data_IF_446928752365
#
_entry.id   IF_446928752365
#
_cell.length_a   1.000
_cell.length_b   1.000
_cell.length_c   1.000
_cell.angle_alpha   90.00
_cell.angle_beta   90.00
_cell.angle_gamma   90.00
#
_symmetry.space_group_name_H-M   'P 1'
#
loop_
_entity.id
_entity.type
_entity.pdbx_description
1 polymer ?
#
# COMPACT_ATOMS: atom_id res chain seq x y z
N UNK A 1 -11.09 -12.55 2.55
CA UNK A 1 -11.39 -12.23 4.20
C UNK A 1 -11.96 -11.49 4.68
N UNK A 2 -12.90 -10.72 5.01
CA UNK A 2 -13.35 -9.72 5.35
C UNK A 2 -13.78 -9.37 6.83
N UNK A 3 -13.36 -7.91 7.13
CA UNK A 3 -13.71 -7.54 8.91
C UNK A 3 -14.18 -6.10 8.08
N UNK A 4 -14.88 -6.00 9.40
CA UNK A 4 -15.44 -4.44 9.78
C UNK A 4 -15.03 -4.27 11.39
N UNK A 5 -14.23 -3.00 11.41
CA UNK A 5 -13.88 -2.45 12.40
C UNK A 5 -15.16 -1.20 12.85
N UNK A 6 -15.66 -1.32 13.84
CA UNK A 6 -16.56 -0.03 14.45
C UNK A 6 -15.71 0.92 15.50
N UNK A 7 -15.87 1.84 15.62
CA UNK A 7 -15.32 2.80 16.28
C UNK A 7 -14.27 3.98 15.89
N UNK A 8 -14.08 3.58 14.59
CA UNK A 8 -12.20 4.01 14.26
C UNK A 8 -12.45 5.11 13.68
N UNK A 9 -11.60 6.26 13.99
CA UNK A 9 -11.93 7.25 12.61
C UNK A 9 -10.39 7.21 12.02
N UNK A 10 -10.41 6.77 11.05
CA UNK A 10 -9.01 6.62 10.33
C UNK A 10 -9.24 7.48 9.25
N UNK A 11 -8.08 7.66 7.98
CA UNK A 11 -8.05 7.74 7.09
C UNK A 11 -7.51 7.03 5.84
N UNK A 12 -8.82 6.31 4.98
CA UNK A 12 -8.62 5.02 4.48
C UNK A 12 -7.44 5.43 3.47
N UNK A 13 -7.07 6.41 3.01
CA UNK A 13 -6.36 6.44 2.12
C UNK A 13 -4.55 6.22 2.67
N UNK A 14 -4.64 6.70 3.94
CA UNK A 14 -3.25 7.08 4.26
C UNK A 14 -2.53 4.99 4.55
N UNK A 15 -3.72 5.02 5.57
CA UNK A 15 -4.02 3.33 5.65
C UNK A 15 -3.46 2.82 4.23
N UNK A 16 -4.16 2.73 2.98
CA UNK A 16 -3.57 2.51 2.15
C UNK A 16 -2.27 2.16 1.26
N UNK A 17 -1.45 3.74 1.49
CA UNK A 17 -0.32 3.88 1.59
C UNK A 17 0.64 3.09 2.35
N UNK A 18 0.41 2.97 3.76
CA UNK A 18 1.26 1.88 4.80
C UNK A 18 1.07 0.69 4.03
N UNK A 19 -0.21 0.55 3.97
CA UNK A 19 -0.14 -1.20 3.37
C UNK A 19 0.71 -1.85 2.23
N UNK A 20 0.63 -0.23 1.05
CA UNK A 20 1.52 -0.63 0.10
C UNK A 20 3.16 -0.53 0.25
N UNK A 21 3.54 0.53 1.08
CA UNK A 21 4.76 0.25 1.55
C UNK A 21 5.02 -1.05 2.28
N UNK A 22 4.22 -1.88 2.88
CA UNK A 22 4.34 -3.12 3.67
C UNK A 22 4.79 -4.19 2.50
N UNK A 23 3.59 -3.84 1.70
CA UNK A 23 3.90 -5.07 0.50
C UNK A 23 4.83 -5.04 -0.21
N UNK A 24 5.27 -3.67 -0.62
CA UNK A 24 6.45 -3.56 -1.71
C UNK A 24 7.53 -3.46 -0.49
N UNK A 25 7.72 -3.66 0.47
CA UNK A 25 9.00 -3.88 1.44
C UNK A 25 8.73 -5.62 1.04
N UNK A 26 7.78 -6.44 0.67
CA UNK A 26 7.82 -7.83 0.92
C UNK A 26 8.02 -8.38 -0.41
N UNK A 27 8.58 -7.66 -1.35
CA UNK A 27 8.99 -7.40 -3.05
C UNK A 27 7.84 -7.91 -3.50
N UNK A 28 6.61 -7.46 -3.63
CA UNK A 28 5.26 -7.00 -4.04
C UNK A 28 5.64 -6.17 -5.30
N UNK A 29 5.16 -6.04 -6.63
CA UNK A 29 4.99 -4.91 -7.39
C UNK A 29 3.87 -4.62 -6.58
N UNK A 30 3.11 -2.87 -6.08
CA UNK A 30 1.81 -2.78 -5.66
C UNK A 30 1.78 -1.16 -7.03
N UNK A 31 0.15 -1.46 -5.94
CA UNK A 31 -0.32 0.00 -6.49
C UNK A 31 -1.50 0.01 -5.70
N UNK A 32 -1.82 1.63 -5.30
CA UNK A 32 -3.00 2.03 -4.39
C UNK A 32 -3.97 3.27 -5.67
N UNK A 33 -5.19 2.33 -5.67
CA UNK A 33 -6.60 2.93 -6.72
C UNK A 33 -7.45 3.30 -5.27
N UNK A 34 -7.70 5.08 -5.78
CA UNK A 34 -8.47 5.53 -4.97
C UNK A 34 -9.70 5.80 -5.62
N UNK A 35 -11.13 5.89 -5.29
CA UNK A 35 -12.55 6.57 -5.91
C UNK A 35 -13.06 6.88 -4.71
N UNK A 36 -13.68 7.68 -4.99
CA UNK A 36 -15.20 8.10 -3.77
C UNK A 36 -14.82 7.81 -2.05
N UNK A 37 -15.60 7.05 -1.65
CA UNK A 37 -15.19 6.04 -0.26
C UNK A 37 -14.49 4.88 -0.36
N UNK A 38 -14.14 4.51 -1.35
CA UNK A 38 -13.35 3.43 -1.63
C UNK A 38 -11.62 3.30 -2.07
N UNK A 39 -10.91 2.76 -1.23
CA UNK A 39 -9.18 2.61 -1.38
C UNK A 39 -9.25 1.68 -2.02
N UNK A 40 -9.00 0.89 -3.17
CA UNK A 40 -7.91 0.23 -2.89
C UNK A 40 -6.28 -0.45 -3.07
N UNK A 41 -5.54 -1.51 -2.60
CA UNK A 41 -4.26 -1.81 -2.70
C UNK A 41 -4.12 -3.31 -3.14
N UNK A 42 -3.58 -2.83 -4.36
CA UNK A 42 -3.44 -4.11 -4.84
C UNK A 42 -1.59 -4.38 -4.88
N UNK A 43 -1.26 -6.00 -5.13
CA UNK A 43 -0.30 -6.51 -4.63
C UNK A 43 0.46 -7.50 -5.59
N UNK A 44 1.06 -7.48 -6.44
CA UNK A 44 1.49 -8.59 -7.20
C UNK A 44 2.78 -9.28 -7.31
N UNK A 45 3.00 -10.46 -7.19
CA UNK A 45 4.18 -11.02 -7.33
C UNK A 45 4.99 -11.26 -8.59
N UNK A 46 5.66 -10.77 -8.77
CA UNK A 46 6.74 -10.67 -10.19
C UNK A 46 7.52 -11.90 -9.58
N UNK A 47 8.26 -12.34 -11.37
CA UNK A 47 9.24 -13.40 -11.45
C UNK A 47 8.16 -15.68 -11.64
N UNK A 48 8.93 -16.02 -11.27
CA UNK A 48 8.75 -17.54 -11.00
C UNK A 48 7.35 -17.67 -11.11
N UNK A 49 7.10 -17.34 -9.53
CA UNK A 49 5.31 -17.15 -9.48
C UNK A 49 4.22 -16.51 -10.07
N UNK A 50 4.83 -16.02 -11.01
CA UNK A 50 3.22 -15.01 -11.82
C UNK A 50 2.77 -16.14 -12.60
N UNK A 51 3.90 -17.17 -13.02
CA UNK A 51 3.23 -18.71 -13.66
C UNK A 51 2.50 -19.25 -13.07
N UNK A 52 2.12 -19.70 -11.91
CA UNK A 52 1.01 -20.28 -11.06
C UNK A 52 0.02 -19.64 -10.73
N UNK A 53 -0.16 -18.70 -10.77
CA UNK A 53 -1.30 -17.76 -9.99
C UNK A 53 -1.89 -17.42 -11.01
N UNK A 54 -1.38 -16.75 -12.13
CA UNK A 54 -1.70 -16.65 -13.43
C UNK A 54 -1.39 -15.19 -13.60
N UNK A 55 -1.32 -14.42 -14.79
CA UNK A 55 -0.15 -13.57 -15.03
C UNK A 55 -0.80 -12.04 -14.51
N UNK A 56 -2.45 -12.13 -14.04
CA UNK A 56 -3.09 -11.18 -14.09
C UNK A 56 -3.61 -10.87 -12.51
N UNK A 57 -3.05 -11.85 -11.74
CA UNK A 57 -3.89 -11.95 -10.42
C UNK A 57 -3.14 -11.27 -10.00
N UNK A 58 -3.83 -10.68 -8.57
CA UNK A 58 -3.18 -9.40 -7.67
C UNK A 58 -4.03 -9.83 -6.42
N UNK A 59 -3.09 -9.98 -5.30
CA UNK A 59 -3.67 -10.23 -3.99
C UNK A 59 -4.06 -8.49 -3.43
N UNK A 60 -5.66 -7.95 -3.47
CA UNK A 60 -5.94 -6.86 -3.20
C UNK A 60 -6.79 -6.22 -1.66
N UNK A 61 -6.45 -5.65 -1.29
CA UNK A 61 -6.95 -5.19 -0.05
C UNK A 61 -8.10 -3.95 -0.40
N UNK A 62 -8.95 -3.68 -0.04
CA UNK A 62 -10.06 -2.84 -0.33
C UNK A 62 -10.81 -1.81 1.38
N UNK A 63 -10.48 -1.08 1.37
CA UNK A 63 -10.68 -0.30 2.73
C UNK A 63 -11.57 0.89 2.08
N UNK A 64 -13.03 1.01 3.15
CA UNK A 64 -14.21 1.55 2.83
C UNK A 64 -14.49 1.90 4.40
N UNK A 65 -15.01 3.34 3.95
CA UNK A 65 -15.46 4.54 5.18
C UNK A 65 -14.44 5.21 5.94
N UNK A 66 -13.99 5.07 7.26
CA UNK A 66 -13.06 5.87 7.86
C UNK A 66 -13.86 6.76 8.96
N UNK A 67 -15.04 6.80 9.02
CA UNK A 67 -15.86 7.76 10.09
C UNK A 67 -16.29 7.00 11.04
N UNK A 68 -16.17 6.24 11.76
CA UNK A 68 -17.02 5.93 12.93
C UNK A 68 -16.97 4.22 12.43
N UNK A 69 -16.72 3.73 11.31
CA UNK A 69 -16.59 2.19 11.33
C UNK A 69 -15.21 2.38 9.78
N UNK A 70 -14.62 0.85 9.99
CA UNK A 70 -13.80 1.14 8.46
C UNK A 70 -14.18 -0.21 8.11
N UNK A 71 -14.65 -0.65 6.94
CA UNK A 71 -14.72 -2.19 6.41
C UNK A 71 -13.35 -2.54 5.45
N UNK A 72 -13.19 -3.95 5.90
CA UNK A 72 -11.57 -4.16 5.16
C UNK A 72 -12.14 -5.52 4.74
N UNK A 73 -12.52 -5.72 2.91
CA UNK A 73 -12.09 -6.83 2.40
C UNK A 73 -10.96 -7.43 2.00
N UNK A 74 -10.10 -7.90 1.95
CA UNK A 74 -8.84 -8.61 1.67
C UNK A 74 -8.96 -10.37 0.68
N UNK A 75 -8.05 -10.31 -0.33
CA UNK A 75 -8.67 -11.62 -1.52
C UNK A 75 -7.78 -11.29 -2.47
N UNK A 76 -7.81 -12.54 -3.50
CA UNK A 76 -7.66 -12.15 -5.03
C UNK A 76 -8.56 -11.69 -5.80
N UNK A 77 -7.81 -10.31 -6.79
CA UNK A 77 -8.36 -10.37 -7.80
C UNK A 77 -7.53 -10.12 -9.39
N UNK A 78 -8.25 -10.03 -10.25
CA UNK A 78 -7.99 -9.29 -11.39
C UNK A 78 -6.67 -7.65 -10.70
N UNK A 79 -5.69 -8.07 -11.66
CA UNK A 79 -4.75 -6.65 -11.07
C UNK A 79 -5.18 -5.58 -12.70
N UNK A 80 -5.62 -4.50 -12.02
CA UNK A 80 -6.68 -3.56 -12.51
C UNK A 80 -5.40 -2.59 -13.17
N UNK A 81 -5.72 -2.03 -14.66
CA UNK A 81 -4.69 -1.67 -15.52
C UNK A 81 -5.03 -0.49 -15.20
N UNK A 82 -3.71 0.69 -15.27
CA UNK A 82 -3.62 2.17 -15.08
C UNK A 82 -4.83 2.67 -16.41
N UNK A 83 -4.58 2.21 -17.72
CA UNK A 83 -6.20 2.57 -18.70
C UNK A 83 -7.22 2.19 -18.14
N UNK A 84 -7.99 1.12 -17.16
CA UNK A 84 -8.91 0.61 -17.09
C UNK A 84 -9.48 1.04 -15.69
N UNK A 85 -9.01 2.11 -15.01
CA UNK A 85 -9.26 2.95 -13.87
C UNK A 85 -10.64 3.66 -13.69
N UNK A 86 -11.52 3.02 -13.60
CA UNK A 86 -12.30 4.15 -13.66
C UNK A 86 -13.07 3.56 -11.87
N UNK A 87 -14.13 4.10 -11.67
CA UNK A 87 -14.99 4.27 -10.22
C UNK A 87 -16.27 2.56 -10.33
N UNK A 88 -16.55 2.38 -11.21
CA UNK A 88 -17.23 1.09 -11.66
C UNK A 88 -16.43 -0.11 -11.38
N UNK A 89 -15.11 -0.29 -12.09
CA UNK A 89 -14.22 -1.33 -12.23
C UNK A 89 -13.51 -1.37 -10.86
N UNK A 90 -13.45 -0.44 -9.86
CA UNK A 90 -12.94 -0.53 -8.28
C UNK A 90 -13.96 -0.95 -7.90
N UNK A 91 -15.33 -0.49 -7.92
CA UNK A 91 -16.02 -0.85 -7.52
C UNK A 91 -16.92 -2.68 -7.45
N UNK A 92 -16.75 -2.71 -8.46
CA UNK A 92 -17.10 -4.13 -9.18
C UNK A 92 -16.10 -4.98 -9.15
N UNK A 93 -14.95 -5.09 -8.91
CA UNK A 93 -14.21 -6.17 -8.57
C UNK A 93 -14.21 -7.30 -7.44
N UNK A 94 -14.52 -8.50 -8.04
CA UNK A 94 -14.57 -9.53 -7.24
C UNK A 94 -13.58 -10.08 -6.63
N UNK A 95 -13.50 -10.53 -5.40
CA UNK A 95 -12.71 -10.26 -4.26
C UNK A 95 -12.71 -12.16 -4.49
N UNK A 96 -12.23 -12.94 -4.60
CA UNK A 96 -12.20 -14.60 -4.63
C UNK A 96 -11.38 -14.68 -3.18
N UNK A 97 -12.20 -15.77 -1.92
CA UNK A 97 -11.52 -16.12 -1.47
C UNK A 97 -10.07 -17.09 -1.77
N UNK A 98 -9.06 -16.87 -0.54
CA UNK A 98 -7.75 -17.35 -1.04
C UNK A 98 -7.99 -18.43 -0.95
N UNK A 99 -8.64 -19.47 0.30
CA UNK A 99 -9.49 -20.65 0.51
C UNK A 99 -9.82 -21.71 -0.97
N UNK A 100 -9.85 -20.56 -1.84
CA UNK A 100 -10.45 -21.39 -2.97
C UNK A 100 -9.38 -22.02 -4.03
N UNK A 101 -8.17 -21.52 -3.61
CA UNK A 101 -7.28 -22.27 -4.35
C UNK A 101 -6.07 -22.98 -3.87
N UNK A 102 -7.05 -24.21 -3.42
CA UNK A 102 -6.06 -25.08 -3.07
C UNK A 102 -5.73 -25.89 -3.76
N UNK A 103 -3.82 -26.68 -3.27
CA UNK A 103 -3.29 -27.33 -4.11
C UNK A 103 -2.19 -26.93 -4.73
N UNK A 104 -1.72 -25.38 -4.42
CA UNK A 104 -0.34 -25.05 -4.75
C UNK A 104 0.46 -24.80 -3.63
N UNK A 105 1.68 -25.63 -3.02
CA UNK A 105 1.91 -25.85 -1.73
C UNK A 105 2.86 -24.46 -1.69
N UNK A 106 2.89 -23.65 -3.02
CA UNK A 106 4.20 -22.32 -2.79
C UNK A 106 2.91 -20.85 -2.93
N UNK A 107 1.80 -21.16 -3.14
CA UNK A 107 0.79 -19.95 -3.50
C UNK A 107 1.08 -19.21 -2.38
N UNK A 108 0.25 -19.62 -1.05
CA UNK A 108 0.55 -18.33 -0.31
C UNK A 108 1.02 -19.84 1.17
N UNK A 109 1.60 -19.40 1.83
CA UNK A 109 1.54 -19.70 3.63
C UNK A 109 0.55 -19.22 3.38
N UNK A 110 -0.84 -19.77 4.19
CA UNK A 110 -2.34 -19.10 4.58
C UNK A 110 -2.25 -17.75 5.21
N UNK A 111 -1.13 -17.46 5.72
CA UNK A 111 -0.86 -15.94 6.61
C UNK A 111 -0.76 -14.84 5.86
N UNK A 112 -1.04 -14.77 4.34
CA UNK A 112 -0.61 -13.22 3.88
C UNK A 112 -2.46 -12.75 4.11
N UNK A 113 -3.08 -13.22 4.20
CA UNK A 113 -3.83 -12.68 4.55
C UNK A 113 -4.43 -12.48 6.17
N UNK A 114 -3.94 -13.11 7.05
CA UNK A 114 -3.51 -13.07 8.26
C UNK A 114 -2.76 -11.82 8.64
N UNK A 115 -1.78 -11.92 8.05
CA UNK A 115 -0.33 -10.40 8.29
C UNK A 115 -1.15 -9.42 7.62
N UNK A 116 -1.95 -9.33 6.64
CA UNK A 116 -2.17 -8.04 5.93
C UNK A 116 -3.37 -7.56 7.08
N UNK A 117 -4.17 -8.51 7.25
CA UNK A 117 -5.14 -7.85 8.56
C UNK A 117 -4.65 -7.10 9.93
N UNK A 118 -3.82 -8.54 10.44
CA UNK A 118 -2.87 -8.28 11.21
C UNK A 118 -1.96 -6.38 11.36
N UNK A 119 -1.60 -5.99 10.71
CA UNK A 119 -1.36 -5.31 9.73
C UNK A 119 -2.29 -3.54 9.52
N UNK A 120 -3.05 -4.12 9.62
CA UNK A 120 -4.19 -3.04 9.19
C UNK A 120 -4.61 -2.90 10.26
N UNK A 121 -4.65 -3.90 11.65
CA UNK A 121 -4.83 -3.83 12.79
C UNK A 121 -3.97 -2.44 13.77
N UNK A 122 -2.66 -2.82 13.09
CA UNK A 122 -1.96 -2.27 14.01
C UNK A 122 -1.42 -0.91 13.44
N UNK A 123 -2.20 -0.75 11.90
CA UNK A 123 -2.07 0.54 11.46
C UNK A 123 -3.35 1.31 12.05
N UNK A 124 -4.52 0.86 12.31
CA UNK A 124 -5.74 1.64 12.69
C UNK A 124 -5.31 1.98 14.46
N UNK A 125 -4.53 1.32 15.32
CA UNK A 125 -4.07 1.18 16.09
C UNK A 125 -3.46 2.56 16.56
N UNK A 126 -2.05 2.82 15.72
CA UNK A 126 -1.41 3.73 15.37
C UNK A 126 -1.78 4.74 14.85
N UNK A 127 -3.09 4.89 14.29
CA UNK A 127 -3.47 6.11 14.07
C UNK A 127 -4.36 6.64 14.74
N UNK A 128 -5.02 6.06 15.84
CA UNK A 128 -5.73 6.67 17.11
C UNK A 128 -4.78 7.33 18.44
N UNK A 129 -3.27 6.96 18.16
CA UNK A 129 -2.57 7.62 18.94
C UNK A 129 -1.85 8.52 18.44
N UNK A 130 -2.75 9.25 17.18
CA UNK A 130 -2.58 10.94 17.22
C UNK A 130 -3.71 11.46 17.37
N UNK A 131 -3.61 12.31 18.29
CA UNK A 131 -4.94 13.19 18.30
C UNK A 131 -4.63 14.26 17.24
N UNK A 132 -5.96 14.40 16.52
CA UNK A 132 -6.62 14.58 15.70
C UNK A 132 -6.36 16.39 15.94
N UNK A 133 -5.22 16.63 15.41
CA UNK A 133 -4.43 18.48 15.19
C UNK A 133 -4.34 18.34 13.35
N UNK A 134 -5.41 18.08 12.62
CA UNK A 134 -5.54 17.96 10.96
C UNK A 134 -6.75 18.83 11.27
N UNK A 135 -6.53 20.14 11.24
CA UNK A 135 -7.64 21.41 11.12
C UNK A 135 -8.55 21.02 9.14
N UNK A 136 -9.58 21.16 9.22
CA UNK A 136 -10.51 20.65 8.35
C UNK A 136 -10.07 21.71 7.36
N UNK A 137 -9.33 21.19 6.29
CA UNK A 137 -9.24 22.10 4.51
C UNK A 137 -10.26 21.34 3.89
N UNK A 138 -11.36 21.78 3.06
CA UNK A 138 -12.66 22.08 2.49
C UNK A 138 -11.66 21.51 1.11
N UNK A 139 -12.06 19.44 0.87
CA UNK A 139 -11.45 19.06 -0.28
C UNK A 139 -12.15 20.16 -1.54
N UNK A 140 -11.39 20.74 -2.26
CA UNK A 140 -11.66 20.99 -3.38
C UNK A 140 -11.51 19.87 -4.69
N UNK A 141 -11.74 19.97 -5.39
CA UNK A 141 -11.65 18.69 -6.69
C UNK A 141 -10.94 19.23 -7.93
N UNK A 142 -9.62 19.20 -7.70
CA UNK A 142 -8.92 19.53 -8.63
C UNK A 142 -8.68 18.34 -10.02
N UNK A 143 -8.96 19.20 -11.12
CA UNK A 143 -9.08 18.25 -12.40
C UNK A 143 -7.58 17.46 -12.50
N UNK A 144 -7.39 16.46 -12.70
CA UNK A 144 -6.21 15.59 -13.07
C UNK A 144 -5.26 16.35 -13.95
N UNK A 145 -4.37 17.12 -14.10
CA UNK A 145 -3.15 17.45 -14.69
C UNK A 145 -2.03 16.71 -14.28
N UNK A 146 -1.32 16.01 -15.49
CA UNK A 146 -0.24 15.28 -15.36
C UNK A 146 0.87 16.34 -15.12
N UNK A 147 1.24 16.44 -13.62
CA UNK A 147 2.26 17.74 -13.09
C UNK A 147 3.47 16.36 -12.97
N UNK A 148 4.58 17.06 -13.80
CA UNK A 148 6.19 16.73 -13.50
C UNK A 148 6.47 17.24 -11.61
N UNK A 149 6.44 16.39 -11.24
CA UNK A 149 6.58 17.19 -9.62
C UNK A 149 8.34 17.32 -9.90
N UNK A 150 8.43 18.44 -9.57
CA UNK A 150 9.96 18.61 -9.17
C UNK A 150 9.53 19.06 -7.62
N UNK A 151 10.56 18.05 -6.65
CA UNK A 151 10.15 17.90 -5.34
C UNK A 151 11.48 19.25 -4.89
N UNK A 152 10.54 20.28 -4.26
CA UNK A 152 11.44 21.65 -3.48
C UNK A 152 12.31 20.82 -2.36
N UNK A 153 13.73 21.32 -3.10
CA UNK A 153 14.69 20.85 -2.08
C UNK A 153 14.73 21.51 -1.11
N UNK A 154 14.80 21.22 -0.16
CA UNK A 154 15.38 21.47 1.55
C UNK A 154 16.88 21.37 1.38
N UNK A 155 17.40 22.19 1.91
CA UNK A 155 19.36 21.90 1.80
C UNK A 155 19.35 20.99 2.67
N UNK A 156 19.32 19.86 2.52
CA UNK A 156 19.54 18.92 3.30
C UNK A 156 21.16 18.68 3.16
N UNK A 157 22.03 18.51 3.99
CA UNK A 157 23.13 18.63 4.33
C UNK A 157 23.68 16.96 4.40
N UNK A 158 24.44 16.69 3.26
CA UNK A 158 24.76 15.69 2.54
C UNK A 158 26.44 15.14 3.33
N UNK A 159 26.76 13.45 3.41
CA UNK A 159 27.78 13.17 4.05
C UNK A 159 28.59 12.18 2.73
N UNK A 160 29.31 12.18 2.73
CA UNK A 160 29.60 10.76 1.54
C UNK A 160 30.28 10.12 2.09
N UNK A 161 29.91 8.99 1.60
CA UNK A 161 30.68 7.38 1.97
C UNK A 161 31.89 7.35 1.98
N UNK A 162 32.46 6.89 2.68
CA UNK A 162 34.24 6.52 2.87
C UNK A 162 34.25 5.37 2.03
N UNK A 163 33.73 4.59 1.50
CA UNK A 163 33.63 3.12 1.02
C UNK A 163 33.73 3.68 -0.69
N UNK A 164 32.67 4.05 -1.09
CA UNK A 164 32.35 4.24 -2.17
C UNK A 164 32.10 5.75 -3.23
N UNK A 165 32.38 6.73 -2.42
CA UNK A 165 32.32 8.21 -2.41
C UNK A 165 30.76 8.52 -2.82
N UNK A 166 29.56 8.00 -2.74
CA UNK A 166 28.14 8.33 -2.87
C UNK A 166 27.87 9.24 -2.04
N UNK A 167 27.18 10.27 -2.40
CA UNK A 167 26.58 11.33 -1.53
C UNK A 167 25.49 10.66 -0.55
N UNK A 168 25.34 10.89 0.42
CA UNK A 168 23.95 9.96 1.16
C UNK A 168 23.74 11.08 2.12
N UNK A 169 22.09 11.14 2.07
CA UNK A 169 21.61 12.37 3.39
C UNK A 169 22.33 12.32 4.61
N UNK A 170 22.06 13.43 5.42
CA UNK A 170 23.33 12.93 6.67
C UNK A 170 22.50 12.21 7.49
N UNK A 171 21.54 11.78 7.42
CA UNK A 171 20.57 10.95 8.14
C UNK A 171 20.81 9.98 8.11
N UNK A 172 21.44 9.32 6.95
CA UNK A 172 21.86 8.09 6.36
C UNK A 172 22.58 7.29 7.65
N UNK A 173 21.81 6.00 7.60
CA UNK A 173 22.64 5.17 8.44
C UNK A 173 23.45 4.00 7.71
N UNK A 174 23.18 3.89 6.32
CA UNK A 174 23.98 2.94 5.40
C UNK A 174 24.03 3.98 4.21
N UNK A 175 24.95 3.35 3.65
CA UNK A 175 24.98 4.04 1.73
C UNK A 175 24.21 3.31 0.97
N UNK A 176 23.39 4.34 0.10
CA UNK A 176 22.10 3.93 -0.83
C UNK A 176 22.88 3.00 -1.93
N UNK A 177 24.39 3.54 -2.47
CA UNK A 177 24.74 3.12 -3.16
C UNK A 177 25.77 1.61 -2.80
N UNK A 178 25.83 1.36 -1.90
CA UNK A 178 26.91 0.04 -1.13
C UNK A 178 26.22 -0.39 -0.23
N UNK A 179 25.78 0.15 0.78
CA UNK A 179 25.63 -0.36 2.31
C UNK A 179 26.91 -0.24 3.36
N UNK A 180 27.86 0.40 3.07
CA UNK A 180 28.85 1.05 3.85
C UNK A 180 27.78 1.24 5.16
N UNK A 181 28.55 1.03 6.51
CA UNK A 181 27.65 1.95 7.77
C UNK A 181 28.36 3.51 7.27
N UNK A 182 27.23 4.42 8.00
CA UNK A 182 27.61 5.58 8.12
C UNK A 182 27.33 6.01 9.36
N UNK A 183 26.75 5.47 10.03
CA UNK A 183 26.26 5.99 11.27
C UNK A 183 28.10 5.91 12.45
#
# INVERSE_FOLDING_TARGET
MNKSFQGVYVNPQQIAYFLENWFSSKGYKTQVLGSGSSVIVQAKKEGFFRALVGADRAFTVRLMGGQGYLNVDVGMSNWVKAADVTEDVITALVFWPLAAFQGIEEIYNLRIEEDTMKEVERLIMSSQQFPQQFSSQPYQSYPYQPQTYQVPQSPQMTKRCPACGYENPSNARFCMNCGYNLA
#
